data_IF_064924149462
#
_entry.id   IF_064924149462
#
_cell.length_a   1.000
_cell.length_b   1.000
_cell.length_c   1.000
_cell.angle_alpha   90.00
_cell.angle_beta   90.00
_cell.angle_gamma   90.00
#
_symmetry.space_group_name_H-M   'P 1'
#
loop_
_entity.id
_entity.type
_entity.pdbx_description
1 polymer ?
#
# COMPACT_ATOMS: atom_id res chain seq x y z
N UNK A 1 6.67 -30.98 -23.31
CA UNK A 1 6.05 -29.58 -23.59
C UNK A 1 5.92 -28.68 -22.30
N UNK A 2 6.52 -27.50 -22.13
CA UNK A 2 6.28 -26.85 -21.37
C UNK A 2 4.69 -26.23 -21.21
N UNK A 3 4.70 -26.11 -20.20
CA UNK A 3 2.91 -25.58 -19.78
C UNK A 3 3.37 -23.51 -19.37
N UNK A 4 2.90 -22.95 -20.68
CA UNK A 4 2.95 -21.10 -20.45
C UNK A 4 2.14 -21.12 -19.62
N UNK A 5 2.67 -20.58 -18.50
CA UNK A 5 1.87 -19.77 -17.36
C UNK A 5 2.08 -18.31 -17.43
N UNK A 6 1.49 -17.61 -18.22
CA UNK A 6 0.91 -16.25 -18.53
C UNK A 6 0.45 -15.99 -17.24
N UNK A 7 1.16 -15.36 -16.22
CA UNK A 7 0.70 -14.98 -15.01
C UNK A 7 1.17 -13.31 -15.65
N UNK A 8 -0.37 -12.80 -15.56
CA UNK A 8 -0.95 -11.39 -15.26
C UNK A 8 0.06 -10.78 -14.02
N UNK A 9 1.44 -10.20 -14.41
CA UNK A 9 2.48 -9.15 -13.52
C UNK A 9 1.05 -8.21 -13.51
N UNK A 10 0.99 -7.86 -12.03
CA UNK A 10 0.20 -6.84 -11.33
C UNK A 10 0.81 -5.87 -12.32
N UNK A 11 0.08 -4.58 -12.87
CA UNK A 11 0.82 -3.15 -13.18
C UNK A 11 1.00 -2.40 -12.15
N UNK A 12 2.23 -2.91 -11.22
CA UNK A 12 2.75 -2.05 -10.55
C UNK A 12 3.83 -1.18 -11.26
N UNK A 13 3.26 0.38 -10.96
CA UNK A 13 3.71 1.49 -11.07
C UNK A 13 5.74 0.93 -10.72
N UNK A 14 6.36 1.34 -11.48
CA UNK A 14 7.92 1.03 -11.19
C UNK A 14 8.35 1.93 -10.04
N UNK A 15 8.39 1.97 -9.11
CA UNK A 15 8.67 2.67 -7.87
C UNK A 15 10.59 2.61 -8.02
N UNK A 16 11.01 3.78 -7.91
CA UNK A 16 12.65 3.74 -7.88
C UNK A 16 13.09 3.17 -6.93
N UNK A 17 13.90 2.25 -6.57
CA UNK A 17 14.18 0.95 -5.99
C UNK A 17 15.06 1.95 -4.94
N UNK A 18 15.21 3.33 -5.12
CA UNK A 18 16.37 4.15 -4.21
C UNK A 18 15.80 5.06 -3.25
N UNK A 19 14.65 5.26 -2.93
CA UNK A 19 13.71 5.97 -1.88
C UNK A 19 12.97 4.67 -1.30
N UNK A 20 13.71 3.97 -0.42
CA UNK A 20 12.89 3.41 0.67
C UNK A 20 11.83 2.42 0.14
N UNK A 21 11.93 1.34 1.04
CA UNK A 21 10.99 -0.20 1.17
C UNK A 21 9.63 0.46 0.83
N UNK A 22 9.30 -0.44 -0.76
CA UNK A 22 7.78 -0.64 -1.03
C UNK A 22 7.52 -1.28 0.42
N UNK A 23 6.44 -1.07 1.03
CA UNK A 23 5.38 -2.35 2.22
C UNK A 23 5.70 -3.35 1.10
N UNK A 24 5.59 -4.37 2.24
CA UNK A 24 5.31 -6.03 1.38
C UNK A 24 4.41 -6.41 0.76
N UNK A 25 4.10 -5.86 -0.41
CA UNK A 25 2.91 -6.35 -1.27
C UNK A 25 3.18 -7.98 -1.25
N UNK A 26 2.36 -9.25 -0.56
CA UNK A 26 2.48 -10.36 -0.87
C UNK A 26 2.75 -10.71 -1.86
N UNK A 27 3.54 -10.54 -2.98
CA UNK A 27 3.31 -11.13 -4.73
C UNK A 27 4.60 -11.92 -4.85
N UNK A 28 5.21 -12.23 -4.16
CA UNK A 28 6.20 -13.61 -4.45
C UNK A 28 6.96 -14.19 -2.99
N UNK A 29 6.58 -15.47 -2.92
CA UNK A 29 7.71 -16.18 -1.85
C UNK A 29 8.75 -16.64 -3.15
N UNK A 30 9.54 -16.45 -2.82
CA UNK A 30 10.91 -17.23 -3.19
C UNK A 30 10.53 -18.50 -2.81
N UNK A 31 10.92 -19.96 -3.58
CA UNK A 31 11.13 -21.35 -3.16
C UNK A 31 11.96 -21.40 -2.19
N UNK A 32 11.96 -21.88 -0.61
CA UNK A 32 12.39 -22.09 0.27
C UNK A 32 13.82 -23.17 -0.14
N UNK A 33 14.88 -23.11 0.05
CA UNK A 33 15.71 -24.23 -0.06
C UNK A 33 16.22 -24.91 1.51
N UNK A 34 15.99 -24.04 2.68
CA UNK A 34 16.77 -24.51 3.39
C UNK A 34 15.31 -24.68 4.36
N UNK A 35 15.63 -24.79 6.13
CA UNK A 35 14.89 -25.36 7.22
C UNK A 35 14.51 -23.67 7.46
N UNK A 36 15.19 -22.44 6.91
CA UNK A 36 14.90 -21.36 7.42
C UNK A 36 14.08 -20.87 5.90
N UNK A 37 12.79 -20.10 5.86
CA UNK A 37 12.45 -19.54 5.01
C UNK A 37 12.38 -18.18 4.73
N UNK A 38 12.91 -17.63 3.54
CA UNK A 38 13.01 -16.74 3.55
C UNK A 38 12.04 -15.54 2.33
N UNK A 39 11.79 -14.37 2.57
CA UNK A 39 11.01 -13.74 1.77
C UNK A 39 11.79 -12.80 0.63
N UNK A 40 12.26 -12.24 -0.25
CA UNK A 40 12.84 -11.76 -1.12
C UNK A 40 14.14 -11.37 -0.39
N UNK A 41 15.26 -12.54 -0.32
CA UNK A 41 16.71 -12.64 -0.12
C UNK A 41 17.29 -12.16 1.22
N UNK A 42 16.23 -11.14 1.74
CA UNK A 42 16.30 -11.22 3.09
C UNK A 42 15.64 -10.93 3.92
N UNK A 43 14.51 -11.48 4.04
CA UNK A 43 13.37 -11.82 5.21
C UNK A 43 13.10 -13.14 5.30
N UNK A 44 13.41 -13.02 7.01
CA UNK A 44 13.02 -14.86 7.70
C UNK A 44 11.81 -14.67 7.68
N UNK A 45 11.25 -15.76 7.46
CA UNK A 45 9.55 -16.30 7.64
C UNK A 45 9.69 -17.11 8.52
N UNK A 46 9.03 -16.79 10.14
CA UNK A 46 8.45 -17.65 11.32
C UNK A 46 7.38 -17.67 11.57
N UNK A 47 6.71 -18.79 11.31
CA UNK A 47 5.47 -19.38 11.56
C UNK A 47 4.93 -20.74 12.34
N UNK A 48 4.01 -19.98 13.26
CA UNK A 48 3.92 -20.99 14.69
C UNK A 48 2.91 -22.22 14.06
N UNK A 49 3.82 -23.23 14.36
CA UNK A 49 3.16 -24.59 13.71
C UNK A 49 1.98 -25.60 14.15
N UNK A 50 1.28 -24.12 14.83
CA UNK A 50 -0.62 -24.65 14.90
C UNK A 50 -1.50 -23.21 14.44
N UNK A 51 -0.87 -22.51 13.23
CA UNK A 51 -1.36 -21.77 12.95
C UNK A 51 -2.29 -22.48 11.55
N UNK A 52 -3.38 -22.98 11.53
CA UNK A 52 -4.14 -23.35 10.16
C UNK A 52 -4.85 -22.55 9.00
N UNK A 53 -4.39 -21.57 9.33
CA UNK A 53 -4.69 -20.45 8.15
C UNK A 53 -4.09 -20.89 6.85
N UNK A 54 -2.58 -21.54 7.10
CA UNK A 54 -1.48 -21.13 5.99
C UNK A 54 -1.19 -22.95 5.73
N UNK A 55 -2.79 -23.67 5.66
CA UNK A 55 -2.82 -24.96 4.91
C UNK A 55 -2.54 -24.29 3.30
N UNK A 56 -2.36 -23.48 2.78
CA UNK A 56 -1.95 -23.29 1.17
C UNK A 56 -0.54 -23.77 1.24
N UNK A 57 -0.21 -24.00 0.24
CA UNK A 57 0.77 -24.48 -0.02
C UNK A 57 2.42 -23.61 -0.55
N UNK A 58 1.80 -22.32 0.33
CA UNK A 58 2.48 -20.89 -0.16
C UNK A 58 3.66 -20.61 0.70
N UNK A 59 3.77 -20.99 1.69
CA UNK A 59 4.95 -21.10 2.72
C UNK A 59 5.64 -22.11 3.20
N UNK A 60 6.31 -22.75 2.46
CA UNK A 60 6.93 -23.87 3.20
C UNK A 60 7.28 -24.01 5.20
N UNK A 61 6.62 -24.51 5.85
CA UNK A 61 6.67 -24.11 7.49
C UNK A 61 8.27 -24.92 7.56
N UNK A 62 9.49 -23.90 8.05
CA UNK A 62 10.66 -24.45 8.91
C UNK A 62 10.37 -25.58 9.71
N UNK A 63 10.86 -26.49 10.08
CA UNK A 63 11.45 -27.28 11.16
C UNK A 63 11.92 -27.29 12.07
N UNK A 64 12.87 -25.91 11.99
CA UNK A 64 13.39 -24.90 13.14
C UNK A 64 12.46 -24.50 14.30
N UNK A 65 13.27 -24.83 15.52
CA UNK A 65 12.84 -24.47 16.38
C UNK A 65 13.09 -22.85 16.80
N UNK A 66 12.06 -22.13 17.66
CA UNK A 66 12.14 -20.24 18.03
C UNK A 66 13.69 -20.10 18.20
N UNK A 67 14.04 -21.14 19.06
CA UNK A 67 15.07 -20.75 19.93
C UNK A 67 16.04 -20.83 18.62
N UNK A 68 15.98 -22.01 17.68
CA UNK A 68 17.02 -21.59 15.97
C UNK A 68 16.99 -20.31 15.50
N UNK A 69 15.75 -19.65 15.09
CA UNK A 69 15.17 -19.12 14.50
C UNK A 69 16.01 -17.34 15.29
N UNK A 70 16.00 -17.85 16.32
CA UNK A 70 16.02 -16.63 17.33
C UNK A 70 17.80 -15.96 17.03
N UNK A 71 18.71 -17.66 17.39
CA UNK A 71 20.24 -17.58 16.95
C UNK A 71 20.53 -17.19 15.40
N UNK A 72 19.51 -17.54 14.63
CA UNK A 72 19.75 -17.09 13.13
C UNK A 72 19.88 -15.73 12.95
N UNK A 73 18.90 -14.96 13.79
CA UNK A 73 18.68 -13.36 13.48
C UNK A 73 19.84 -13.00 14.25
N UNK A 74 20.14 -13.34 15.58
CA UNK A 74 21.84 -12.60 15.94
C UNK A 74 22.58 -13.05 15.40
N UNK A 75 23.10 -14.29 14.86
CA UNK A 75 24.29 -14.35 14.46
C UNK A 75 24.22 -13.76 12.96
N UNK A 76 23.55 -13.61 12.25
CA UNK A 76 23.45 -12.87 10.51
C UNK A 76 22.78 -11.54 10.65
N UNK A 77 22.73 -10.85 12.04
CA UNK A 77 22.24 -9.66 11.70
C UNK A 77 21.22 -9.58 11.04
N UNK A 78 20.30 -10.16 11.03
CA UNK A 78 18.79 -10.07 10.26
C UNK A 78 18.53 -8.45 10.48
N UNK A 79 17.59 -8.08 9.51
CA UNK A 79 16.84 -6.69 9.48
C UNK A 79 15.32 -6.78 9.35
N UNK A 80 14.89 -8.02 9.13
CA UNK A 80 14.00 -8.18 8.64
C UNK A 80 13.35 -9.74 8.74
N UNK A 81 11.84 -9.50 8.98
CA UNK A 81 11.25 -10.38 9.43
C UNK A 81 9.65 -10.87 9.09
N UNK A 82 9.18 -11.47 8.64
CA UNK A 82 7.69 -12.01 8.55
C UNK A 82 7.57 -12.58 9.34
N UNK A 83 6.56 -12.42 10.26
CA UNK A 83 5.80 -13.43 11.77
C UNK A 83 4.47 -13.67 12.09
N UNK A 84 4.22 -15.02 11.95
CA UNK A 84 2.72 -15.46 11.94
C UNK A 84 2.97 -16.32 13.19
N UNK A 85 2.92 -15.86 14.48
CA UNK A 85 3.06 -16.05 15.50
C UNK A 85 2.06 -16.02 16.73
N UNK A 86 1.77 -16.92 17.77
CA UNK A 86 0.48 -16.64 19.11
C UNK A 86 1.32 -15.84 19.52
N UNK A 87 2.52 -15.73 19.84
CA UNK A 87 3.69 -14.84 21.00
C UNK A 87 4.87 -13.89 20.04
N UNK A 88 5.16 -13.08 19.96
CA UNK A 88 6.19 -11.79 19.83
C UNK A 88 7.15 -11.72 20.75
N UNK A 89 7.45 -12.25 22.10
CA UNK A 89 8.32 -12.01 23.06
C UNK A 89 9.24 -12.13 22.76
N UNK A 90 9.76 -13.15 22.51
CA UNK A 90 10.82 -13.35 21.70
C UNK A 90 11.78 -12.74 20.97
N UNK A 91 11.14 -11.43 20.34
CA UNK A 91 11.60 -10.26 19.62
C UNK A 91 12.29 -9.13 20.96
N UNK A 92 11.76 -8.90 21.76
CA UNK A 92 13.05 -9.11 22.63
C UNK A 92 14.36 -8.89 22.30
N UNK A 93 14.45 -10.27 22.05
CA UNK A 93 15.97 -10.69 21.60
C UNK A 93 16.67 -10.45 20.23
N UNK A 94 15.57 -9.59 19.78
CA UNK A 94 16.26 -9.80 18.08
C UNK A 94 16.53 -8.15 17.96
N UNK A 95 17.08 -7.42 18.45
CA UNK A 95 17.15 -6.33 18.62
C UNK A 95 18.13 -5.68 17.01
N UNK A 96 18.41 -6.58 16.26
CA UNK A 96 18.72 -6.09 15.07
C UNK A 96 17.81 -5.69 13.96
N UNK A 97 16.91 -6.47 14.28
CA UNK A 97 15.68 -5.96 13.30
C UNK A 97 14.83 -4.63 13.15
N UNK A 98 14.78 -4.34 12.07
CA UNK A 98 14.14 -2.89 11.61
C UNK A 98 13.13 -2.89 11.19
N UNK A 99 12.59 -4.18 10.20
CA UNK A 99 11.69 -4.50 9.34
C UNK A 99 10.91 -5.24 9.79
N UNK A 100 9.60 -5.29 9.94
CA UNK A 100 8.42 -6.24 10.49
C UNK A 100 7.05 -6.27 9.81
N UNK A 101 7.21 -7.49 9.20
CA UNK A 101 5.49 -8.24 8.93
C UNK A 101 4.99 -8.95 10.49
N UNK A 102 3.85 -8.55 10.68
CA UNK A 102 3.13 -9.39 11.67
C UNK A 102 1.85 -9.56 11.37
N UNK A 103 1.56 -10.94 11.42
CA UNK A 103 -0.14 -11.37 11.14
C UNK A 103 -0.29 -12.54 12.44
N UNK A 104 -0.95 -11.70 13.40
CA UNK A 104 -1.89 -12.36 14.50
C UNK A 104 -2.35 -13.76 13.43
N UNK A 105 -2.55 -14.76 14.63
CA UNK A 105 -2.88 -16.11 14.32
C UNK A 105 -4.52 -16.12 13.96
N UNK A 106 -5.18 -16.83 13.73
CA UNK A 106 -6.92 -16.49 13.47
C UNK A 106 -7.41 -16.88 14.99
N UNK A 107 -6.90 -17.79 15.25
CA UNK A 107 -7.00 -18.53 16.53
C UNK A 107 -6.95 -17.49 18.07
N UNK A 108 -6.34 -16.59 17.84
CA UNK A 108 -5.97 -15.47 18.91
C UNK A 108 -7.29 -14.75 18.83
N UNK A 109 -7.73 -14.53 20.42
CA UNK A 109 -8.70 -13.87 21.00
C UNK A 109 -8.20 -12.45 21.48
N UNK A 110 -7.01 -12.61 21.78
CA UNK A 110 -5.83 -11.32 22.39
C UNK A 110 -4.72 -11.41 21.63
N UNK A 111 -4.40 -10.68 21.24
CA UNK A 111 -2.48 -10.12 21.05
C UNK A 111 -2.07 -9.31 21.66
N UNK A 112 -0.56 -9.40 21.93
CA UNK A 112 0.19 -8.72 22.93
C UNK A 112 1.61 -7.51 21.79
N UNK A 113 0.95 -6.62 21.57
CA UNK A 113 2.31 -6.21 20.33
C UNK A 113 2.58 -5.19 21.66
N UNK A 114 3.09 -5.58 23.03
CA UNK A 114 3.87 -4.76 24.02
C UNK A 114 5.47 -5.23 23.41
N UNK A 115 6.21 -6.09 23.06
CA UNK A 115 7.30 -6.36 22.47
C UNK A 115 8.22 -5.40 21.85
N UNK A 116 6.82 -4.84 20.75
CA UNK A 116 7.10 -4.02 19.76
C UNK A 116 7.99 -2.55 20.48
N UNK A 117 7.39 -2.23 21.78
CA UNK A 117 7.97 -1.11 22.37
C UNK A 117 9.12 -0.79 23.04
N UNK A 118 9.93 -1.91 22.70
CA UNK A 118 11.57 -2.59 23.28
C UNK A 118 11.86 -2.68 22.05
N UNK A 119 11.76 -2.49 20.77
CA UNK A 119 12.67 -2.46 19.78
C UNK A 119 12.90 -1.01 19.32
N UNK A 120 14.20 -0.58 20.05
CA UNK A 120 14.54 0.29 19.29
C UNK A 120 15.18 0.99 17.94
N UNK A 121 15.05 -0.13 17.05
CA UNK A 121 15.98 0.12 15.79
C UNK A 121 14.45 -0.30 14.95
N UNK A 122 13.28 -0.35 14.91
CA UNK A 122 11.85 -0.84 14.07
C UNK A 122 11.67 0.37 13.66
N UNK A 123 12.09 0.57 12.47
CA UNK A 123 11.38 1.81 11.43
C UNK A 123 10.64 1.75 10.42
N UNK A 124 9.88 0.24 10.02
CA UNK A 124 9.11 -0.34 9.29
C UNK A 124 8.03 -1.30 10.45
N UNK A 125 6.67 -1.11 10.06
CA UNK A 125 5.99 -2.01 10.44
C UNK A 125 5.13 -2.27 9.61
N UNK A 126 4.73 -3.39 9.13
CA UNK A 126 3.17 -3.67 8.96
C UNK A 126 2.21 -4.67 10.02
N UNK A 127 1.47 -4.00 10.14
CA UNK A 127 0.26 -4.95 11.19
C UNK A 127 -0.86 -5.16 10.61
N UNK A 128 -0.79 -6.54 10.10
CA UNK A 128 -1.73 -7.01 9.36
C UNK A 128 -2.88 -7.91 10.14
N UNK A 129 -3.95 -6.82 10.25
CA UNK A 129 -5.33 -7.62 11.20
C UNK A 129 -6.20 -8.68 10.03
N UNK A 130 -5.95 -10.38 10.80
CA UNK A 130 -6.75 -11.15 9.35
C UNK A 130 -8.38 -11.09 9.42
N UNK A 131 -8.92 -11.07 8.02
CA UNK A 131 -10.10 -11.65 8.30
C UNK A 131 -10.36 -12.89 8.80
N UNK A 132 -10.80 -12.79 10.22
CA UNK A 132 -10.99 -13.81 10.86
C UNK A 132 -13.24 -13.91 10.69
N UNK A 133 -13.43 -14.43 10.64
CA UNK A 133 -14.86 -15.03 10.54
C UNK A 133 -15.82 -14.29 12.07
N UNK A 134 -14.81 -14.21 12.67
CA UNK A 134 -15.38 -13.21 14.13
C UNK A 134 -14.25 -11.66 13.96
N UNK A 135 -15.18 -10.79 13.61
CA UNK A 135 -13.90 -9.45 13.01
C UNK A 135 -13.58 -8.80 14.99
N UNK A 136 -13.61 -9.57 15.81
CA UNK A 136 -13.12 -9.46 16.95
C UNK A 136 -11.13 -9.39 17.48
N UNK A 137 -10.31 -9.61 15.98
CA UNK A 137 -9.07 -9.37 16.94
C UNK A 137 -8.70 -7.74 16.56
N UNK A 138 -8.90 -7.51 18.05
CA UNK A 138 -7.97 -5.91 18.20
C UNK A 138 -6.99 -5.97 18.50
N UNK A 139 -6.10 -5.39 17.44
CA UNK A 139 -5.00 -4.69 17.83
C UNK A 139 -4.20 -3.49 17.89
N UNK A 140 -4.72 -3.74 19.66
CA UNK A 140 -4.24 -2.97 20.85
C UNK A 140 -3.26 -2.49 20.94
N UNK A 141 -2.63 -1.63 19.33
CA UNK A 141 -1.62 -1.07 19.79
C UNK A 141 -1.20 0.29 19.59
N UNK A 142 -0.59 0.88 20.28
CA UNK A 142 -0.15 2.43 20.57
C UNK A 142 1.25 2.37 19.98
N UNK A 143 0.81 3.15 18.56
CA UNK A 143 1.91 3.64 17.71
C UNK A 143 3.09 4.64 19.07
N UNK A 144 2.41 5.54 19.88
CA UNK A 144 3.13 6.59 20.17
C UNK A 144 4.19 6.06 20.91
N UNK A 145 4.50 4.91 21.67
CA UNK A 145 5.58 4.03 22.33
C UNK A 145 6.29 3.22 21.47
N UNK A 146 6.23 3.39 20.07
CA UNK A 146 7.41 2.60 19.02
C UNK A 146 8.05 3.99 18.52
N UNK A 147 9.37 3.98 18.80
CA UNK A 147 9.83 5.23 18.19
C UNK A 147 10.57 5.08 16.86
N UNK A 148 10.50 5.93 16.25
CA UNK A 148 12.06 5.93 15.05
C UNK A 148 10.72 5.62 13.98
N UNK A 149 9.99 5.18 13.99
CA UNK A 149 9.05 4.79 12.79
C UNK A 149 8.76 5.84 11.98
N UNK A 150 9.12 5.31 10.72
CA UNK A 150 9.56 5.37 8.90
C UNK A 150 8.55 5.00 8.31
N UNK A 151 8.12 3.59 8.21
CA UNK A 151 7.19 2.99 7.58
C UNK A 151 6.00 2.81 8.03
N UNK A 152 4.66 2.74 8.07
CA UNK A 152 3.70 2.14 8.77
C UNK A 152 2.63 1.49 7.52
N UNK A 153 2.51 0.20 7.77
CA UNK A 153 1.42 -0.05 7.21
C UNK A 153 0.45 -0.70 8.29
N UNK A 154 -1.11 -0.22 8.61
CA UNK A 154 -2.01 -0.82 9.15
C UNK A 154 -3.13 -1.19 8.50
N UNK A 155 -3.96 -2.20 8.64
CA UNK A 155 -4.75 -2.68 8.56
C UNK A 155 -6.02 -3.18 9.50
N UNK A 156 -7.21 -2.86 9.40
CA UNK A 156 -8.30 -3.63 10.53
C UNK A 156 -8.70 -2.36 11.18
N UNK A 157 -10.46 -2.57 12.06
CA UNK A 157 -11.20 -1.30 12.06
C UNK A 157 -11.08 -0.91 13.50
N UNK A 158 -10.12 -1.44 14.46
CA UNK A 158 -9.94 -0.99 15.86
C UNK A 158 -9.04 -1.28 16.26
N UNK A 159 -8.23 -0.79 17.64
CA UNK A 159 -7.05 -0.97 18.32
C UNK A 159 -5.66 -0.18 17.81
N UNK A 160 -5.87 0.61 16.76
CA UNK A 160 -4.63 1.33 15.86
C UNK A 160 -4.64 2.83 17.11
N UNK A 161 -3.86 2.94 18.04
CA UNK A 161 -3.79 3.83 18.48
C UNK A 161 -3.06 4.78 18.69
N UNK A 162 -3.02 6.22 18.24
CA UNK A 162 -2.14 7.12 17.99
C UNK A 162 -0.92 7.58 17.12
N UNK A 163 -1.51 6.52 16.10
CA UNK A 163 -0.81 6.38 14.86
C UNK A 163 -0.69 7.83 13.84
N UNK A 164 -1.28 8.53 14.35
CA UNK A 164 -1.76 9.96 14.10
C UNK A 164 -0.80 10.81 14.70
N UNK A 165 -0.07 10.28 15.15
CA UNK A 165 1.10 11.63 16.07
C UNK A 165 2.20 10.99 15.82
N UNK A 166 2.57 10.08 15.02
CA UNK A 166 3.68 9.54 14.48
C UNK A 166 5.06 10.67 13.71
N UNK A 167 5.84 11.28 14.29
CA UNK A 167 6.30 12.06 13.66
C UNK A 167 7.32 11.85 12.33
N UNK A 168 7.53 11.83 11.34
CA UNK A 168 8.78 11.80 10.22
C UNK A 168 8.40 10.25 9.28
N UNK A 169 6.91 10.22 9.55
CA UNK A 169 6.82 9.08 8.55
C UNK A 169 7.04 9.56 6.78
N UNK A 170 7.77 8.29 6.37
CA UNK A 170 7.81 8.54 5.12
C UNK A 170 6.78 7.74 4.19
N UNK A 171 6.29 6.83 5.03
CA UNK A 171 4.92 6.02 4.24
C UNK A 171 4.22 5.56 5.03
N UNK A 172 2.82 5.66 4.63
CA UNK A 172 1.85 5.57 5.21
C UNK A 172 0.49 4.91 4.59
N UNK A 173 0.17 3.71 5.08
CA UNK A 173 -0.47 2.81 3.75
C UNK A 173 -1.57 2.24 5.33
N UNK A 174 -3.11 2.42 5.34
CA UNK A 174 -3.82 1.81 6.04
C UNK A 174 -5.08 1.82 5.03
N UNK A 175 -6.02 0.53 5.01
CA UNK A 175 -7.32 -0.05 5.26
C UNK A 175 -8.38 -0.32 6.46
N UNK A 176 -9.65 -0.14 5.73
CA UNK A 176 -10.82 -0.56 6.23
C UNK A 176 -10.83 0.13 8.27
N UNK A 177 -11.39 1.36 7.82
CA UNK A 177 -11.97 2.02 9.32
C UNK A 177 -11.01 3.06 9.62
N UNK A 178 -9.74 3.23 8.93
CA UNK A 178 -9.07 4.37 9.65
C UNK A 178 -8.98 5.46 8.59
N UNK A 179 -8.87 6.87 8.60
CA UNK A 179 -8.55 7.60 10.11
C UNK A 179 -10.22 7.49 10.61
N UNK A 180 -10.11 7.55 11.78
CA UNK A 180 -11.47 7.95 12.60
C UNK A 180 -12.11 8.88 12.17
N UNK A 181 -11.51 10.24 11.53
CA UNK A 181 -11.93 11.19 10.76
C UNK A 181 -12.47 10.79 9.69
N UNK A 182 -13.70 12.00 9.29
CA UNK A 182 -14.12 11.67 8.08
C UNK A 182 -12.89 12.43 6.90
N UNK A 183 -11.98 12.68 7.27
CA UNK A 183 -10.84 13.59 6.39
C UNK A 183 -9.61 13.20 6.93
N UNK A 184 -7.89 13.81 6.21
CA UNK A 184 -6.91 13.43 7.24
C UNK A 184 -5.99 14.32 7.65
N UNK A 185 -6.66 15.17 8.12
CA UNK A 185 -6.54 16.31 9.17
C UNK A 185 -5.84 15.98 10.54
N UNK A 186 -6.22 14.84 10.70
CA UNK A 186 -5.60 14.49 11.97
C UNK A 186 -4.70 14.10 12.16
N UNK A 187 -4.39 13.46 10.69
CA UNK A 187 -2.73 12.97 10.20
C UNK A 187 -1.34 13.39 10.19
N UNK A 188 -0.44 13.23 11.11
CA UNK A 188 0.89 14.22 10.07
C UNK A 188 1.41 13.78 9.21
N UNK A 189 1.08 14.35 7.85
CA UNK A 189 1.47 14.29 6.70
C UNK A 189 2.89 14.86 6.39
N UNK A 190 3.48 15.67 6.93
CA UNK A 190 4.24 16.64 6.99
C UNK A 190 5.76 15.86 6.26
N UNK A 191 6.36 14.79 6.69
CA UNK A 191 7.22 14.09 5.82
C UNK A 191 6.65 13.17 5.19
N UNK A 192 5.46 12.78 4.72
CA UNK A 192 4.74 11.87 4.09
C UNK A 192 5.55 11.97 2.08
N UNK A 193 6.26 10.82 1.76
CA UNK A 193 6.46 10.50 0.47
C UNK A 193 5.28 9.74 0.09
N UNK A 194 4.92 9.02 0.37
CA UNK A 194 4.17 7.61 -0.29
C UNK A 194 2.55 7.91 0.76
N UNK A 195 1.66 7.68 0.37
CA UNK A 195 0.44 7.52 1.27
C UNK A 195 -0.51 6.70 0.35
N UNK A 196 -1.02 5.41 0.71
CA UNK A 196 -1.86 4.78 0.17
C UNK A 196 -3.35 4.20 1.14
N UNK A 197 -4.23 4.96 1.17
CA UNK A 197 -5.87 4.74 1.66
C UNK A 197 -6.80 3.71 0.62
N UNK A 198 -7.09 2.60 1.64
CA UNK A 198 -7.84 1.60 1.02
C UNK A 198 -9.28 1.41 1.98
N UNK A 199 -10.44 1.56 1.46
CA UNK A 199 -11.77 0.91 2.05
C UNK A 199 -12.20 2.25 3.59
N UNK A 200 -11.19 3.26 3.45
CA UNK A 200 -11.28 4.54 4.10
C UNK A 200 -13.10 4.83 4.09
N UNK A 201 -13.29 5.30 5.71
CA UNK A 201 -14.54 5.96 5.77
C UNK A 201 -14.73 7.45 5.53
N UNK A 202 -13.17 8.23 4.82
CA UNK A 202 -12.82 9.34 4.25
C UNK A 202 -14.46 9.75 3.20
N UNK A 203 -14.60 11.06 3.97
CA UNK A 203 -15.44 11.83 2.56
C UNK A 203 -14.41 13.26 1.93
N UNK A 204 -13.24 13.64 1.99
CA UNK A 204 -12.67 14.72 1.61
C UNK A 204 -11.42 14.48 1.95
N UNK A 205 -10.32 14.93 0.83
CA UNK A 205 -8.77 14.56 1.08
C UNK A 205 -8.58 16.23 1.88
N UNK A 206 -9.41 16.70 2.64
CA UNK A 206 -8.87 17.97 3.58
C UNK A 206 -7.45 17.46 4.36
N UNK A 207 -6.88 18.13 4.75
CA UNK A 207 -5.74 17.97 5.75
C UNK A 207 -4.18 17.17 4.68
N UNK A 208 -4.21 17.26 3.35
CA UNK A 208 -3.20 17.11 2.35
C UNK A 208 -2.74 18.72 2.62
N UNK A 209 -2.94 19.64 2.48
CA UNK A 209 -2.30 20.89 2.16
C UNK A 209 -0.95 20.70 3.53
N UNK A 210 -0.84 20.32 3.58
CA UNK A 210 0.53 20.29 4.73
C UNK A 210 1.80 18.84 4.27
N UNK A 211 0.84 18.16 2.98
CA UNK A 211 2.06 16.69 2.45
C UNK A 211 2.75 17.69 1.30
N UNK A 212 3.88 18.36 1.38
CA UNK A 212 4.32 19.06 0.13
C UNK A 212 5.59 18.45 -0.28
N UNK A 213 6.08 17.04 0.50
CA UNK A 213 6.93 15.79 0.37
C UNK A 213 5.83 14.75 -0.56
N UNK A 214 4.77 14.75 -0.50
CA UNK A 214 3.90 13.85 -0.79
C UNK A 214 4.25 13.92 -2.72
N UNK A 215 4.44 12.21 -2.99
CA UNK A 215 4.90 12.12 -4.16
C UNK A 215 3.81 11.14 -4.86
N UNK A 216 3.69 10.05 -4.24
CA UNK A 216 3.02 8.86 -4.22
C UNK A 216 1.36 9.02 -3.57
N UNK A 217 0.09 9.05 -4.46
CA UNK A 217 -1.01 8.86 -3.70
C UNK A 217 -1.77 7.73 -4.43
N UNK A 218 -2.13 6.74 -3.56
CA UNK A 218 -3.00 5.62 -3.42
C UNK A 218 -4.43 5.82 -2.86
N UNK A 219 -5.57 5.92 -3.37
CA UNK A 219 -7.06 5.77 -3.08
C UNK A 219 -7.82 4.74 -3.84
N UNK A 220 -8.43 3.23 -3.06
CA UNK A 220 -9.03 2.76 -3.66
C UNK A 220 -10.32 1.88 -2.11
N UNK A 221 -11.40 1.75 -2.83
CA UNK A 221 -12.32 1.47 -2.43
C UNK A 221 -13.00 2.76 -1.20
N UNK A 222 -12.37 3.56 -1.27
CA UNK A 222 -13.24 4.64 -0.38
C UNK A 222 -14.66 5.16 -0.82
N UNK A 223 -15.70 4.20 -0.42
CA UNK A 223 -16.90 4.84 -1.23
C UNK A 223 -17.86 5.99 -0.39
N UNK A 224 -17.37 6.48 0.00
CA UNK A 224 -17.52 7.86 0.59
C UNK A 224 -17.47 8.68 0.44
N UNK A 225 -15.92 8.52 -0.37
CA UNK A 225 -14.75 10.02 -0.51
C UNK A 225 -15.48 10.30 -1.97
N UNK A 226 -16.41 11.83 -1.57
CA UNK A 226 -16.97 12.92 -2.74
C UNK A 226 -15.68 14.14 -3.25
N UNK A 227 -14.81 14.37 -2.06
CA UNK A 227 -13.87 15.89 -2.71
C UNK A 227 -12.60 15.68 -2.33
N UNK A 228 -12.31 15.89 -3.30
CA UNK A 228 -10.68 15.52 -3.36
C UNK A 228 -9.83 16.84 -4.03
N UNK A 229 -10.65 17.91 -3.93
CA UNK A 229 -9.87 19.38 -4.20
C UNK A 229 -9.07 19.88 -3.50
N UNK A 230 -8.52 19.33 -2.57
CA UNK A 230 -7.40 19.46 -1.87
C UNK A 230 -5.94 18.64 -2.36
N UNK A 231 -5.77 17.63 -3.59
CA UNK A 231 -5.22 17.23 -4.59
C UNK A 231 -3.95 18.67 -5.24
N UNK A 232 -5.11 19.68 -5.36
CA UNK A 232 -4.81 21.05 -6.33
C UNK A 232 -3.05 21.36 -5.19
N UNK A 233 -3.52 21.51 -3.97
CA UNK A 233 -2.34 21.75 -2.62
C UNK A 233 -0.72 20.79 -3.03
N UNK A 234 -1.14 19.84 -3.86
CA UNK A 234 0.07 19.17 -3.67
C UNK A 234 0.32 18.71 -5.27
N UNK A 235 -0.17 19.74 -6.62
CA UNK A 235 0.06 19.76 -8.09
C UNK A 235 1.33 19.86 -8.09
N UNK A 236 2.55 20.46 -7.44
CA UNK A 236 3.87 20.65 -7.84
C UNK A 236 4.81 19.27 -7.33
N UNK A 237 4.06 18.59 -6.45
CA UNK A 237 5.07 17.39 -5.51
C UNK A 237 4.26 15.69 -5.99
N UNK A 238 3.05 16.14 -6.48
CA UNK A 238 2.87 14.49 -7.15
C UNK A 238 3.19 13.79 -8.44
N UNK A 239 4.04 12.67 -8.23
CA UNK A 239 4.54 12.06 -9.18
C UNK A 239 3.29 10.76 -9.81
N UNK A 240 2.78 10.48 -8.79
CA UNK A 240 2.00 9.62 -9.54
C UNK A 240 0.45 9.45 -8.57
N UNK A 241 -0.76 9.48 -9.16
CA UNK A 241 -1.95 9.03 -8.72
C UNK A 241 -2.86 7.84 -9.04
N UNK A 242 -3.35 6.93 -7.67
CA UNK A 242 -4.16 6.01 -8.46
C UNK A 242 -5.25 5.97 -7.77
N UNK A 243 -6.43 6.04 -8.61
CA UNK A 243 -7.81 6.25 -7.66
C UNK A 243 -8.96 4.97 -8.23
N UNK A 244 -9.38 4.13 -7.65
CA UNK A 244 -9.82 3.20 -7.66
C UNK A 244 -10.82 2.70 -6.72
N UNK A 245 -12.10 2.80 -7.61
CA UNK A 245 -13.53 2.46 -6.80
C UNK A 245 -13.83 3.24 -5.98
N UNK A 246 -14.07 4.76 -6.24
CA UNK A 246 -14.57 5.73 -5.35
C UNK A 246 -15.74 6.43 -6.14
N UNK A 247 -16.36 5.71 -6.38
CA UNK A 247 -17.70 6.05 -6.92
C UNK A 247 -18.62 7.09 -6.75
N UNK A 248 -18.17 8.00 -5.48
CA UNK A 248 -19.06 8.88 -5.07
C UNK A 248 -18.12 10.45 -5.75
N UNK A 249 -16.86 10.21 -6.24
CA UNK A 249 -16.29 11.49 -6.47
C UNK A 249 -16.89 12.00 -8.27
N UNK A 250 -17.42 13.06 -8.29
CA UNK A 250 -17.89 13.84 -9.35
C UNK A 250 -17.15 14.37 -10.08
N UNK A 251 -16.20 14.80 -9.58
CA UNK A 251 -15.52 16.51 -9.70
C UNK A 251 -14.42 16.15 -10.16
N UNK A 252 -13.76 15.91 -11.04
CA UNK A 252 -12.01 15.48 -11.20
C UNK A 252 -11.28 16.68 -11.90
N UNK A 253 -12.43 18.07 -11.74
CA UNK A 253 -11.73 19.22 -12.56
C UNK A 253 -9.94 19.50 -11.88
N UNK A 254 -9.93 18.92 -10.75
CA UNK A 254 -8.50 19.68 -10.15
C UNK A 254 -7.43 18.84 -10.69
N UNK A 255 -7.74 17.37 -11.58
CA UNK A 255 -6.58 16.98 -11.88
C UNK A 255 -5.96 17.50 -12.66
N UNK A 256 -6.50 18.71 -13.76
CA UNK A 256 -5.64 19.82 -14.36
C UNK A 256 -4.52 20.91 -13.07
N UNK A 257 -4.52 20.65 -12.52
CA UNK A 257 -3.62 21.52 -11.27
C UNK A 257 -2.26 20.45 -11.08
N UNK A 258 -2.70 19.15 -11.09
CA UNK A 258 -1.28 18.21 -11.02
C UNK A 258 -0.32 18.34 -12.07
N UNK A 259 0.54 19.49 -12.41
CA UNK A 259 1.33 19.65 -13.47
C UNK A 259 2.76 18.48 -13.33
N UNK A 260 2.98 18.54 -12.25
CA UNK A 260 3.87 17.62 -11.70
C UNK A 260 3.84 15.84 -11.81
N UNK A 261 2.32 15.59 -12.57
CA UNK A 261 2.47 14.10 -12.54
C UNK A 261 3.08 13.34 -13.71
N UNK A 262 3.53 11.93 -13.31
CA UNK A 262 3.95 11.17 -13.82
C UNK A 262 3.06 10.11 -14.69
N UNK A 263 2.27 10.07 -13.37
CA UNK A 263 1.43 8.26 -13.89
C UNK A 263 0.23 8.92 -13.25
N UNK A 264 -0.97 7.88 -13.85
CA UNK A 264 -1.92 8.14 -13.89
C UNK A 264 -2.92 7.56 -14.07
N UNK A 265 -3.64 6.86 -12.61
CA UNK A 265 -4.59 5.55 -12.79
C UNK A 265 -5.86 5.86 -12.47
N UNK A 266 -7.02 5.52 -13.03
CA UNK A 266 -8.30 5.89 -12.64
C UNK A 266 -9.15 4.76 -13.35
N UNK A 267 -9.81 3.94 -12.08
CA UNK A 267 -10.36 2.92 -11.95
C UNK A 267 -11.61 2.88 -11.77
N UNK A 268 -12.71 2.16 -12.13
CA UNK A 268 -14.19 2.14 -11.20
C UNK A 268 -15.16 2.45 -12.20
N UNK A 269 -16.10 3.34 -11.57
CA UNK A 269 -17.72 3.11 -12.32
C UNK A 269 -17.80 4.89 -12.83
N UNK A 270 -16.85 5.61 -12.04
CA UNK A 270 -16.85 7.01 -12.18
C UNK A 270 -16.96 7.26 -14.08
N UNK A 271 -17.43 8.65 -13.95
CA UNK A 271 -17.64 9.32 -15.53
C UNK A 271 -17.03 10.45 -15.43
N UNK A 272 -16.14 10.42 -16.30
CA UNK A 272 -15.81 11.91 -16.39
C UNK A 272 -16.22 12.71 -17.84
N UNK A 273 -16.46 14.03 -18.05
CA UNK A 273 -17.50 14.59 -19.01
C UNK A 273 -16.04 14.73 -20.42
N UNK A 274 -15.04 14.56 -20.27
CA UNK A 274 -13.64 14.50 -21.10
C UNK A 274 -12.44 14.29 -20.54
N UNK A 275 -11.66 14.16 -21.31
CA UNK A 275 -10.12 14.38 -21.22
C UNK A 275 -9.52 15.56 -21.42
N UNK A 276 -9.95 16.85 -21.24
CA UNK A 276 -9.20 18.13 -21.90
C UNK A 276 -8.15 18.44 -20.57
N UNK A 277 -8.42 17.66 -19.07
CA UNK A 277 -7.45 17.75 -18.08
C UNK A 277 -6.21 17.56 -18.80
N UNK A 278 -5.84 16.43 -19.30
CA UNK A 278 -4.40 15.60 -19.92
C UNK A 278 -3.66 17.15 -20.63
N UNK A 279 -4.36 17.64 -21.64
CA UNK A 279 -3.56 18.34 -21.90
C UNK A 279 -2.92 19.92 -21.29
N UNK A 280 -3.05 19.59 -19.79
CA UNK A 280 -2.91 20.64 -18.34
C UNK A 280 -1.31 19.81 -17.69
N UNK A 281 -1.30 18.44 -18.50
CA UNK A 281 -0.18 17.09 -17.51
C UNK A 281 0.77 17.30 -18.21
N UNK A 282 2.32 18.35 -18.75
CA UNK A 282 2.79 17.82 -19.64
C UNK A 282 4.20 16.57 -18.85
N UNK A 283 4.08 16.61 -18.20
CA UNK A 283 4.98 15.45 -17.72
C UNK A 283 4.82 14.02 -17.89
N UNK A 284 3.17 14.14 -18.00
CA UNK A 284 2.31 12.66 -17.99
C UNK A 284 2.62 11.99 -18.87
N UNK A 285 3.39 10.66 -18.32
CA UNK A 285 3.78 9.82 -19.22
C UNK A 285 3.07 7.88 -18.86
N UNK A 286 2.38 8.09 -17.96
CA UNK A 286 1.36 7.06 -18.60
C UNK A 286 -0.12 7.40 -18.14
N UNK A 287 -1.32 6.44 -18.67
CA UNK A 287 -2.72 7.28 -18.11
C UNK A 287 -3.03 5.74 -18.45
N UNK A 288 -3.52 5.13 -17.36
CA UNK A 288 -4.55 4.29 -17.75
C UNK A 288 -5.95 3.68 -16.98
N UNK A 289 -7.03 3.74 -17.71
CA UNK A 289 -8.52 4.14 -17.10
C UNK A 289 -9.25 3.33 -17.12
N UNK A 290 -10.51 2.90 -16.78
CA UNK A 290 -11.63 2.13 -16.75
C UNK A 290 -12.64 3.04 -16.66
N UNK A 291 -12.82 4.22 -16.24
CA UNK A 291 -13.73 4.86 -16.10
C UNK A 291 -14.53 5.28 -17.26
N UNK A 292 -15.86 6.09 -17.37
CA UNK A 292 -16.68 6.40 -18.27
C UNK A 292 -16.00 8.02 -18.88
N UNK A 293 -15.82 8.22 -20.29
CA UNK A 293 -15.58 9.28 -20.73
C UNK A 293 -16.72 9.64 -21.26
N UNK A 294 -17.66 10.89 -21.41
CA UNK A 294 -19.30 10.72 -21.84
C UNK A 294 -19.17 11.39 -23.19
N UNK A 295 -18.13 11.70 -23.60
CA UNK A 295 -18.34 12.80 -25.26
C UNK A 295 -17.33 11.26 -25.95
N UNK A 296 -16.20 10.46 -24.95
CA UNK A 296 -16.26 9.22 -25.71
C UNK A 296 -14.63 9.74 -26.74
N UNK A 297 -14.34 11.18 -26.71
CA UNK A 297 -12.95 11.60 -27.51
C UNK A 297 -11.75 11.40 -26.18
N UNK A 298 -11.01 10.31 -26.79
CA UNK A 298 -9.82 9.20 -27.02
C UNK A 298 -8.60 10.68 -27.42
N UNK A 299 -8.80 11.20 -28.16
CA UNK A 299 -7.68 11.71 -28.91
C UNK A 299 -6.64 12.37 -27.98
N UNK A 300 -7.00 13.35 -26.50
CA UNK A 300 -5.88 13.77 -25.93
C UNK A 300 -4.97 12.62 -25.77
N UNK A 301 -5.51 11.15 -25.54
CA UNK A 301 -4.60 10.36 -25.23
C UNK A 301 -3.61 9.85 -26.05
N UNK A 302 -3.32 10.49 -27.47
CA UNK A 302 -2.28 10.28 -28.18
C UNK A 302 -1.01 11.39 -27.96
N UNK A 303 -0.73 12.01 -26.76
CA UNK A 303 0.19 12.89 -26.71
C UNK A 303 0.88 12.04 -25.08
N UNK A 304 0.65 11.34 -24.79
CA UNK A 304 0.82 10.61 -24.02
C UNK A 304 1.93 9.50 -24.42
N UNK A 305 2.83 9.13 -23.50
CA UNK A 305 3.82 8.00 -24.25
C UNK A 305 2.81 6.41 -23.67
N UNK A 306 2.64 6.64 -22.55
CA UNK A 306 1.54 5.23 -22.82
C UNK A 306 0.19 5.49 -22.40
N UNK A 307 -0.98 4.83 -22.89
CA UNK A 307 -1.96 5.01 -22.50
C UNK A 307 -2.53 3.83 -23.16
N UNK A 308 -3.40 3.08 -21.97
CA UNK A 308 -4.70 2.62 -21.45
C UNK A 308 -5.93 2.16 -21.19
N UNK A 309 -7.23 1.92 -21.54
CA UNK A 309 -8.71 2.03 -21.73
C UNK A 309 -8.87 0.84 -21.46
N UNK A 310 -10.36 0.76 -20.60
CA UNK A 310 -11.46 -0.60 -20.81
C UNK A 310 -12.61 0.11 -22.15
N UNK A 311 -12.37 -1.10 -23.42
CA UNK A 311 -12.99 -0.17 -24.40
C UNK A 311 -14.26 0.19 -24.00
N UNK A 312 -15.20 1.04 -24.94
CA UNK A 312 -16.63 1.18 -24.72
C UNK A 312 -16.86 1.70 -26.72
N UNK A 313 -18.02 1.29 -26.15
CA UNK A 313 -18.60 0.77 -28.20
C UNK A 313 -18.62 3.24 -28.85
N UNK A 314 -18.72 3.91 -27.66
CA UNK A 314 -19.14 5.49 -28.23
C UNK A 314 -17.95 6.05 -27.96
N UNK A 315 -16.74 5.21 -28.05
CA UNK A 315 -15.45 5.56 -28.05
C UNK A 315 -14.79 6.22 -29.47
N UNK A 316 -14.41 7.18 -29.59
CA UNK A 316 -13.64 7.21 -30.63
C UNK A 316 -12.39 6.63 -31.34
N UNK A 317 -11.26 6.37 -30.01
CA UNK A 317 -10.11 5.30 -30.50
C UNK A 317 -10.87 3.72 -29.66
N UNK A 318 -9.78 2.50 -30.00
CA UNK A 318 -9.95 1.90 -28.91
C UNK A 318 -8.76 1.42 -28.66
N UNK A 319 -7.90 0.96 -27.03
CA UNK A 319 -7.38 0.56 -26.82
C UNK A 319 -5.72 0.15 -27.07
N UNK A 320 -5.80 -0.62 -28.42
CA UNK A 320 -4.93 -0.72 -29.61
C UNK A 320 -4.86 0.94 -29.98
N UNK A 321 -5.35 1.47 -30.13
CA UNK A 321 -4.72 2.09 -31.00
C UNK A 321 -4.22 3.42 -30.47
N UNK A 322 -4.04 3.70 -29.16
CA UNK A 322 -3.41 4.51 -28.09
C UNK A 322 -1.93 4.07 -28.06
N UNK A 323 -1.13 4.84 -27.88
CA UNK A 323 0.39 4.59 -27.52
C UNK A 323 0.45 4.11 -26.39
N UNK A 324 1.93 3.10 -27.07
CA UNK A 324 2.28 1.74 -26.00
C UNK A 324 3.79 2.34 -25.72
N UNK A 325 4.07 3.24 -25.83
CA UNK A 325 5.91 3.30 -25.39
C UNK A 325 6.18 3.32 -24.15
N UNK A 326 6.63 1.90 -23.87
CA UNK A 326 7.17 2.05 -22.57
C UNK A 326 8.48 2.43 -22.55
N UNK A 327 9.17 3.36 -22.17
CA UNK A 327 10.54 3.71 -21.92
C UNK A 327 10.63 3.21 -21.10
N UNK A 328 11.80 2.00 -20.61
CA UNK A 328 12.91 1.40 -19.85
C UNK A 328 13.61 2.24 -18.96
#
# INVERSE_FOLDING_TARGET
>A
MPQNSNQLKPNIIPMNSSEGPTFFTMTRFAPVTDDFAFYEEDILVIISPHDALWEAPIVPRSTKSLEEHISYIQENQLKKAFIIAEDISFLRQCPSLERLQIIPPFSASTFDYSPLYDMPNLKQLNCQTVYGPKDNLFADIDYSRISGLEHLNLSGKKGHHNYNSIKGLKTLSFAQGQPVSKTLSDLDVTSLYNLDICQAPIRSLAGLENAKKLRLLGISYCRQLEDISALSSIGDTLTALDIESCGRITDFSVLSELHNLEHLRLYGRNTLPNLDFLRRLPKLKTFTFSVNILDGDLSPCMNIPYASCSNKKHYNLKDSDLPKIINR
#
